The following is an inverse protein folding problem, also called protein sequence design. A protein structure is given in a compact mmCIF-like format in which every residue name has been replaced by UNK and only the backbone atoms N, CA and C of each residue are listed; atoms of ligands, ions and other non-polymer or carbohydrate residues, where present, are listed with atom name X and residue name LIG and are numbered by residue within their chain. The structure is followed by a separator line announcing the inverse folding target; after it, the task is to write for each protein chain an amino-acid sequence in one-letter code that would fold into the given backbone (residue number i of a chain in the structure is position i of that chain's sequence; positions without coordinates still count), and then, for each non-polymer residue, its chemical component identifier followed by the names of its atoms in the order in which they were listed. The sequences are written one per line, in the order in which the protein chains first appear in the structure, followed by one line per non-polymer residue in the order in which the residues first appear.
data_IF_665080239661
#
_entry.id   IF_665080239661
#
_cell.length_a   1.000
_cell.length_b   1.000
_cell.length_c   1.000
_cell.angle_alpha   90.00
_cell.angle_beta   90.00
_cell.angle_gamma   90.00
#
_symmetry.space_group_name_H-M   'P 1'
#
loop_
_entity.id
_entity.type
_entity.pdbx_description
1 polymer ?
#
# COMPACT_ATOMS: atom_id res chain seq x y z
N UNK A 1 -7.21 -30.68 4.32
CA UNK A 1 -5.78 -30.08 4.58
C UNK A 1 -5.17 -31.12 5.31
N UNK A 2 -3.87 -32.00 4.49
CA UNK A 2 -3.04 -32.32 5.16
C UNK A 2 -2.20 -32.23 6.36
N UNK A 3 -2.05 -33.14 7.30
CA UNK A 3 -0.56 -32.45 8.42
C UNK A 3 0.39 -31.93 7.94
N UNK A 4 1.00 -32.68 7.23
CA UNK A 4 2.08 -31.91 6.28
C UNK A 4 2.11 -30.78 6.07
N UNK A 5 0.97 -30.59 5.20
CA UNK A 5 0.69 -28.95 4.98
C UNK A 5 0.52 -27.82 6.08
N UNK A 6 0.15 -28.23 6.91
CA UNK A 6 0.01 -27.74 8.58
C UNK A 6 1.00 -27.50 8.87
N UNK A 7 2.26 -28.20 8.88
CA UNK A 7 3.26 -28.27 9.91
C UNK A 7 4.39 -27.41 8.77
N UNK A 8 4.34 -27.58 7.39
CA UNK A 8 4.98 -26.94 6.61
C UNK A 8 4.50 -25.50 6.62
N UNK A 9 3.30 -25.08 6.75
CA UNK A 9 2.79 -23.40 7.10
C UNK A 9 2.76 -22.98 7.98
N UNK A 10 3.47 -23.64 9.19
CA UNK A 10 3.80 -23.24 10.37
C UNK A 10 5.27 -22.96 10.97
N UNK A 11 6.03 -23.64 9.77
CA UNK A 11 7.32 -23.67 10.00
C UNK A 11 7.29 -22.64 8.93
N UNK A 12 6.51 -21.96 7.75
CA UNK A 12 6.91 -21.23 7.29
C UNK A 12 6.91 -20.06 8.07
N UNK A 13 5.63 -19.67 8.52
CA UNK A 13 5.41 -18.59 9.67
C UNK A 13 6.25 -17.95 10.67
N UNK A 14 6.80 -19.51 11.29
CA UNK A 14 7.79 -19.35 12.26
C UNK A 14 9.29 -18.79 11.41
N UNK A 15 9.30 -19.48 10.41
CA UNK A 15 10.76 -18.30 9.68
C UNK A 15 10.42 -17.26 9.25
N UNK A 16 9.38 -16.68 9.15
CA UNK A 16 8.83 -15.57 8.98
C UNK A 16 9.08 -14.46 9.63
N UNK A 17 8.76 -15.02 10.82
CA UNK A 17 8.82 -14.25 12.44
C UNK A 17 10.28 -14.60 12.90
N UNK A 18 10.52 -15.11 12.94
CA UNK A 18 11.98 -15.25 13.45
C UNK A 18 13.56 -14.87 12.27
N UNK A 19 12.76 -14.74 10.98
CA UNK A 19 13.74 -14.56 10.12
C UNK A 19 14.80 -13.49 10.89
N UNK A 20 15.91 -14.01 9.90
CA UNK A 20 17.45 -13.31 10.40
C UNK A 20 17.46 -11.74 10.13
N UNK A 21 16.65 -11.06 9.41
CA UNK A 21 16.36 -10.30 9.09
C UNK A 21 15.08 -9.24 10.47
N UNK A 22 16.03 -9.10 11.43
CA UNK A 22 15.97 -8.21 12.47
C UNK A 22 15.67 -6.80 11.42
N UNK A 23 14.13 -6.61 11.71
CA UNK A 23 13.62 -5.51 10.67
C UNK A 23 13.74 -4.07 11.67
N UNK A 24 14.62 -3.90 11.22
CA UNK A 24 15.28 -2.24 11.55
C UNK A 24 15.42 -1.55 10.16
N UNK A 25 14.54 -0.64 10.27
CA UNK A 25 14.81 0.58 8.82
C UNK A 25 15.74 0.84 9.32
N UNK A 26 16.49 1.28 8.26
CA UNK A 26 17.82 2.13 7.92
C UNK A 26 17.18 3.53 7.07
N UNK A 27 16.62 4.43 7.44
CA UNK A 27 16.34 5.49 6.97
C UNK A 27 17.16 6.20 6.25
N UNK A 28 18.31 6.17 6.19
CA UNK A 28 19.41 6.60 5.39
C UNK A 28 18.86 5.88 3.37
N UNK A 29 18.59 4.44 3.29
CA UNK A 29 18.70 3.91 2.15
C UNK A 29 17.02 3.87 2.14
N UNK A 30 17.16 3.95 0.82
CA UNK A 30 15.67 3.72 0.13
C UNK A 30 14.69 2.77 -0.05
N UNK A 31 13.51 2.58 0.48
CA UNK A 31 12.34 1.82 0.28
C UNK A 31 11.96 1.06 -0.76
N UNK A 32 11.71 -0.25 -1.06
CA UNK A 32 11.02 -0.83 -1.99
C UNK A 32 9.70 -0.81 -1.25
N UNK A 33 8.28 -0.41 -1.93
CA UNK A 33 7.18 -0.83 -1.51
C UNK A 33 6.38 -1.55 -2.95
N UNK A 34 6.22 -2.85 -2.96
CA UNK A 34 5.41 -3.46 -3.21
C UNK A 34 4.07 -3.45 -3.06
N UNK A 35 3.01 -3.13 -3.64
CA UNK A 35 1.64 -3.11 -3.59
C UNK A 35 0.81 -4.05 -4.83
N UNK A 36 -0.10 -4.68 -4.58
CA UNK A 36 -1.01 -5.39 -5.30
C UNK A 36 -2.30 -5.46 -4.86
N UNK A 37 -3.13 -4.55 -5.75
CA UNK A 37 -4.74 -4.55 -5.36
C UNK A 37 -5.76 -5.79 -6.27
N UNK A 38 -6.61 -6.21 -5.28
CA UNK A 38 -7.91 -6.81 -6.40
C UNK A 38 -9.09 -5.99 -5.64
N UNK A 39 -10.15 -6.55 -6.95
CA UNK A 39 -10.94 -5.79 -6.85
C UNK A 39 -12.05 -5.53 -5.06
N UNK A 40 -11.66 -6.67 -4.10
CA UNK A 40 -11.90 -6.44 -3.25
C UNK A 40 -11.23 -6.33 -1.65
N UNK A 41 -9.48 -6.22 -2.09
CA UNK A 41 -8.72 -6.64 -1.25
C UNK A 41 -7.55 -5.78 -1.86
N UNK A 42 -6.70 -4.78 -0.50
CA UNK A 42 -5.48 -4.18 -0.73
C UNK A 42 -4.07 -5.33 0.01
N UNK A 43 -3.52 -5.26 -0.92
CA UNK A 43 -2.13 -6.01 -0.37
C UNK A 43 -0.86 -4.76 -0.30
N UNK A 44 0.34 -4.78 0.79
CA UNK A 44 1.32 -4.29 0.54
C UNK A 44 2.70 -5.01 1.17
N UNK A 45 3.84 -5.27 0.72
CA UNK A 45 5.25 -5.43 1.55
C UNK A 45 5.99 -4.63 1.16
N UNK A 46 6.11 -3.72 2.61
CA UNK A 46 7.51 -2.78 2.46
C UNK A 46 8.89 -3.30 2.40
N UNK A 47 9.68 -3.52 1.60
CA UNK A 47 11.06 -3.97 1.45
C UNK A 47 12.21 -3.02 1.75
N UNK A 48 13.37 -3.52 2.17
CA UNK A 48 14.73 -2.28 2.04
C UNK A 48 15.78 -3.07 1.84
N UNK A 49 16.80 -2.96 0.93
CA UNK A 49 17.86 -3.80 0.77
C UNK A 49 19.31 -3.32 1.99
N UNK A 50 19.61 -4.40 2.24
CA UNK A 50 20.83 -3.93 3.15
C UNK A 50 21.84 -4.57 3.15
N UNK A 51 22.77 -4.41 3.39
CA UNK A 51 24.16 -5.00 3.31
C UNK A 51 24.07 -5.89 4.56
N UNK A 52 24.44 -7.41 4.47
CA UNK A 52 24.14 -8.19 5.57
C UNK A 52 25.39 -9.20 5.30
N UNK A 53 26.32 -9.63 5.54
CA UNK A 53 27.57 -10.74 5.68
C UNK A 53 28.57 -9.76 4.35
N UNK A 54 28.35 -8.68 3.71
CA UNK A 54 29.61 -8.24 2.68
C UNK A 54 28.34 -8.47 1.50
N UNK A 55 26.69 -8.55 1.78
CA UNK A 55 26.25 -8.87 0.34
C UNK A 55 24.73 -7.83 0.25
N UNK A 56 24.47 -7.65 -0.38
CA UNK A 56 23.15 -6.77 -0.59
C UNK A 56 22.27 -8.31 -0.31
N UNK A 57 21.02 -7.81 0.58
CA UNK A 57 19.83 -9.17 1.14
C UNK A 57 18.97 -7.67 0.86
N UNK A 58 17.78 -7.97 0.43
CA UNK A 58 16.76 -7.73 0.57
C UNK A 58 15.85 -8.14 1.30
N UNK A 59 15.38 -7.15 2.43
CA UNK A 59 13.94 -8.56 3.02
C UNK A 59 12.90 -7.23 3.42
N UNK A 60 11.92 -7.98 3.83
CA UNK A 60 10.48 -7.18 4.17
C UNK A 60 10.71 -6.49 5.57
N UNK A 61 10.22 -4.96 5.60
CA UNK A 61 9.97 -4.29 7.02
C UNK A 61 8.93 -4.54 7.66
N UNK A 62 7.72 -4.06 6.81
CA UNK A 62 6.22 -4.55 6.95
C UNK A 62 5.85 -5.03 5.77
N UNK A 63 4.24 -5.68 6.44
CA UNK A 63 3.26 -5.74 5.68
C UNK A 63 1.90 -5.01 5.59
N UNK A 64 1.37 -5.37 4.87
CA UNK A 64 -0.28 -4.42 4.87
C UNK A 64 -0.88 -5.37 3.93
N UNK A 65 -1.92 -5.81 4.55
CA UNK A 65 -2.90 -6.48 3.91
C UNK A 65 -4.59 -5.68 4.83
N UNK A 66 -5.70 -5.49 3.66
CA UNK A 66 -6.66 -5.18 4.12
C UNK A 66 -7.58 -4.96 3.08
N UNK A 67 -9.09 -5.33 3.60
CA UNK A 67 -10.17 -5.28 2.36
C UNK A 67 -10.62 -3.52 2.21
N UNK A 68 -10.22 -3.70 0.76
CA UNK A 68 -10.92 -2.15 0.53
C UNK A 68 -12.42 -1.96 0.51
N UNK A 69 -12.64 -0.61 0.77
CA UNK A 69 -14.09 0.06 1.32
C UNK A 69 -14.63 0.46 0.07
N UNK A 70 -15.84 0.05 -0.61
CA UNK A 70 -16.43 0.47 -1.72
C UNK A 70 -16.51 2.09 -1.96
N UNK A 71 -16.12 3.05 -0.97
CA UNK A 71 -15.90 4.39 -0.90
C UNK A 71 -14.94 4.86 -1.63
N UNK A 72 -13.74 3.71 -1.02
CA UNK A 72 -12.44 4.34 -1.47
C UNK A 72 -12.00 4.07 -3.06
N UNK A 73 -12.55 2.66 -3.43
CA UNK A 73 -12.33 2.97 -5.04
C UNK A 73 -12.89 3.84 -6.19
N UNK A 74 -14.11 4.92 -5.25
CA UNK A 74 -14.53 5.96 -6.28
C UNK A 74 -13.45 6.92 -6.14
N UNK A 75 -12.30 6.79 -5.44
CA UNK A 75 -11.61 8.51 -5.41
C UNK A 75 -10.36 8.51 -5.69
N UNK A 76 -10.65 8.40 -7.18
CA UNK A 76 -9.19 8.23 -7.90
C UNK A 76 -8.84 9.68 -8.67
N UNK A 77 -8.89 10.65 -8.27
CA UNK A 77 -8.59 11.89 -8.30
C UNK A 77 -8.26 12.56 -6.87
N UNK A 78 -8.63 12.22 -5.52
CA UNK A 78 -7.89 12.22 -4.75
C UNK A 78 -6.65 11.65 -4.25
N UNK A 79 -6.39 10.18 -4.70
CA UNK A 79 -5.70 9.58 -4.60
C UNK A 79 -4.42 9.82 -5.83
N UNK A 80 -4.51 10.79 -6.84
CA UNK A 80 -3.84 11.35 -7.84
C UNK A 80 -3.25 12.66 -7.15
N UNK A 81 -4.01 12.71 -6.74
CA UNK A 81 -3.57 14.34 -5.86
C UNK A 81 -2.66 13.97 -4.75
N UNK A 82 -2.79 12.96 -4.02
CA UNK A 82 -1.80 12.53 -2.85
C UNK A 82 -0.63 12.17 -3.61
N UNK A 83 -0.62 11.16 -4.35
CA UNK A 83 0.54 10.94 -4.88
C UNK A 83 1.49 12.08 -5.65
N UNK A 84 0.84 12.91 -6.16
CA UNK A 84 1.70 13.99 -6.60
C UNK A 84 2.63 14.38 -5.55
N UNK A 85 2.47 14.69 -4.12
CA UNK A 85 2.95 15.56 -3.14
C UNK A 85 4.37 14.20 -3.13
N UNK A 86 4.67 13.05 -3.45
CA UNK A 86 5.75 11.90 -3.51
C UNK A 86 5.92 11.65 -4.19
N UNK A 87 6.00 12.61 -5.76
CA UNK A 87 6.07 12.00 -7.52
C UNK A 87 7.88 12.22 -7.23
N UNK A 88 8.49 13.69 -6.42
CA UNK A 88 9.72 13.53 -6.49
C UNK A 88 11.20 12.95 -5.78
N UNK A 89 10.02 12.13 -4.49
CA UNK A 89 10.82 10.95 -4.82
C UNK A 89 10.75 9.46 -4.49
N UNK A 90 9.65 9.36 -5.19
CA UNK A 90 8.64 8.09 -5.92
C UNK A 90 9.49 7.44 -7.29
N UNK A 91 9.93 6.81 -7.68
CA UNK A 91 9.97 6.12 -9.04
C UNK A 91 9.04 4.74 -9.19
N UNK A 92 7.98 4.72 -10.06
CA UNK A 92 7.12 3.52 -10.12
C UNK A 92 8.00 2.67 -11.49
N UNK A 93 7.76 1.33 -10.86
CA UNK A 93 8.72 0.60 -11.63
C UNK A 93 7.49 -0.95 -11.84
N UNK A 94 6.83 -1.06 -13.35
CA UNK A 94 5.91 -2.29 -13.24
C UNK A 94 6.41 -3.95 -12.97
N UNK A 95 5.82 -4.36 -12.61
CA UNK A 95 6.08 -5.46 -11.98
C UNK A 95 5.56 -6.81 -12.38
N UNK A 96 5.72 -7.55 -13.33
CA UNK A 96 4.32 -8.44 -14.28
C UNK A 96 4.11 -9.56 -12.73
N UNK A 97 2.63 -9.84 -12.58
CA UNK A 97 1.84 -10.44 -11.70
C UNK A 97 2.56 -11.91 -11.15
N UNK A 98 2.75 -12.51 -12.12
CA UNK A 98 4.20 -13.88 -11.48
C UNK A 98 5.24 -13.41 -10.98
N UNK A 99 5.74 -12.32 -11.09
CA UNK A 99 6.75 -11.95 -10.06
C UNK A 99 6.11 -11.17 -8.75
N UNK A 100 4.99 -10.78 -9.19
CA UNK A 100 4.53 -9.97 -7.80
C UNK A 100 3.84 -10.72 -6.27
N UNK A 101 4.51 -12.16 -6.52
CA UNK A 101 4.33 -13.00 -5.12
C UNK A 101 4.13 -12.22 -3.83
N UNK A 102 4.88 -11.30 -3.21
CA UNK A 102 5.26 -10.83 -1.84
C UNK A 102 3.81 -9.99 -1.59
N UNK A 103 3.37 -9.50 -2.67
CA UNK A 103 1.75 -8.14 -2.08
C UNK A 103 0.67 -9.57 -2.58
N UNK A 104 0.79 -10.50 -3.84
CA UNK A 104 -0.56 -11.12 -3.99
C UNK A 104 -1.46 -11.68 -3.28
N UNK A 105 -0.67 -12.57 -2.06
CA UNK A 105 -1.26 -13.07 -1.10
C UNK A 105 -2.05 -12.27 -0.80
N UNK A 106 -1.51 -11.09 0.20
CA UNK A 106 -2.21 -9.92 0.74
C UNK A 106 -3.35 -8.97 0.18
N UNK A 107 -3.35 -9.10 -1.23
CA UNK A 107 -4.38 -8.62 -1.53
C UNK A 107 -5.50 -9.60 -2.06
N UNK A 108 -5.42 -10.92 -2.00
CA UNK A 108 -6.11 -11.94 -2.57
C UNK A 108 -6.61 -12.19 -1.11
N UNK A 109 -6.23 -12.69 -0.09
CA UNK A 109 -6.69 -13.15 0.90
C UNK A 109 -6.55 -12.02 1.81
N UNK A 110 -7.41 -10.49 1.92
CA UNK A 110 -7.13 -9.21 2.46
C UNK A 110 -8.16 -9.19 3.69
N UNK A 111 -7.23 -8.85 4.69
CA UNK A 111 -7.66 -9.28 6.21
C UNK A 111 -8.92 -8.11 6.44
N UNK A 112 -9.82 -8.56 7.29
CA UNK A 112 -11.06 -7.73 7.34
C UNK A 112 -10.54 -6.34 7.94
N UNK A 113 -10.92 -5.15 7.58
CA UNK A 113 -11.15 -3.85 8.20
C UNK A 113 -11.44 -3.21 9.52
N UNK A 114 -10.66 -4.23 10.15
CA UNK A 114 -11.23 -3.65 11.75
C UNK A 114 -10.55 -3.18 12.67
N UNK A 115 -11.12 -2.42 13.01
CA UNK A 115 -10.48 -1.36 14.72
C UNK A 115 -8.60 -2.02 14.66
N UNK A 116 -8.55 -2.94 15.10
CA UNK A 116 -7.75 -4.18 15.82
C UNK A 116 -6.72 -4.52 14.18
N UNK A 117 -7.00 -4.34 13.14
CA UNK A 117 -5.94 -4.03 12.09
C UNK A 117 -5.19 -2.79 12.01
N UNK A 118 -3.98 -3.02 12.08
CA UNK A 118 -3.20 -1.70 11.72
C UNK A 118 -3.54 -0.80 11.04
N UNK A 119 -3.51 -1.26 9.68
CA UNK A 119 -4.10 -0.98 8.36
C UNK A 119 -5.77 -0.39 8.60
N UNK A 120 -6.31 -0.20 9.56
CA UNK A 120 -7.82 0.01 9.68
C UNK A 120 -7.89 1.37 9.13
N UNK A 121 -9.11 1.49 8.25
CA UNK A 121 -9.48 3.11 7.53
C UNK A 121 -11.21 3.49 8.09
N UNK A 122 -11.16 4.18 8.76
CA UNK A 122 -12.27 4.64 9.18
C UNK A 122 -13.57 4.53 7.58
N UNK A 123 -14.59 4.50 7.68
CA UNK A 123 -15.44 4.25 6.50
C UNK A 123 -15.91 5.45 6.62
N UNK A 124 -15.38 6.70 5.61
CA UNK A 124 -15.78 7.72 5.66
C UNK A 124 -16.86 8.18 4.52
N UNK A 125 -17.94 8.64 5.15
CA UNK A 125 -19.04 9.00 4.26
C UNK A 125 -18.77 10.46 3.75
N UNK A 126 -18.22 10.46 2.57
CA UNK A 126 -17.53 11.87 1.92
C UNK A 126 -18.82 12.07 0.93
N UNK A 127 -19.59 13.11 1.34
CA UNK A 127 -20.53 14.26 0.38
C UNK A 127 -19.31 14.99 -0.31
N UNK A 128 -19.10 14.46 -1.60
CA UNK A 128 -18.52 14.85 -2.98
C UNK A 128 -19.30 16.58 -3.54
N UNK A 129 -19.27 17.16 -2.59
CA UNK A 129 -19.49 18.33 -3.66
C UNK A 129 -18.42 18.65 -4.23
N UNK A 130 -18.44 17.77 -5.70
CA UNK A 130 -17.85 18.11 -6.76
C UNK A 130 -17.63 19.47 -7.20
N UNK A 131 -17.22 20.42 -6.85
CA UNK A 131 -16.75 21.73 -7.72
C UNK A 131 -16.64 21.33 -8.70
N UNK A 132 -17.96 21.34 -9.65
CA UNK A 132 -18.03 21.00 -11.16
C UNK A 132 -17.25 23.01 -12.22
N UNK A 133 -15.94 22.86 -12.12
CA UNK A 133 -15.30 24.30 -12.34
C UNK A 133 -15.77 24.55 -13.62
N UNK A 134 -16.54 23.75 -14.64
CA UNK A 134 -17.09 23.70 -15.94
C UNK A 134 -18.57 25.02 -15.18
N UNK A 135 -18.82 25.02 -14.39
CA UNK A 135 -19.64 26.39 -13.98
C UNK A 135 -19.47 27.60 -13.44
N UNK A 136 -18.01 27.15 -12.93
CA UNK A 136 -18.14 28.47 -12.33
C UNK A 136 -17.29 29.59 -13.85
N UNK A 137 -18.61 30.90 -13.59
CA UNK A 137 -18.79 31.94 -14.36
C UNK A 137 -17.91 32.62 -14.18
N UNK A 138 -17.37 33.43 -15.63
CA UNK A 138 -16.49 34.43 -15.28
C UNK A 138 -15.87 35.38 -14.27
N UNK A 139 -17.04 35.86 -13.31
CA UNK A 139 -17.15 36.61 -12.44
C UNK A 139 -16.33 35.73 -11.02
N UNK A 140 -16.52 34.66 -11.05
CA UNK A 140 -15.63 34.07 -10.00
C UNK A 140 -14.22 34.25 -10.27
N UNK A 141 -13.24 34.00 -11.23
CA UNK A 141 -11.89 34.57 -11.87
C UNK A 141 -11.44 35.81 -11.58
N UNK A 142 -12.35 36.49 -11.91
CA UNK A 142 -12.15 37.83 -11.94
C UNK A 142 -12.54 37.93 -10.18
N UNK A 143 -12.76 37.91 -9.08
CA UNK A 143 -12.75 38.08 -8.16
C UNK A 143 -11.44 37.47 -7.52
N UNK A 144 -11.24 36.12 -7.98
CA UNK A 144 -9.79 35.92 -7.39
C UNK A 144 -8.27 36.53 -8.20
N UNK A 145 -8.49 37.22 -9.09
CA UNK A 145 -7.58 37.79 -9.76
C UNK A 145 -7.28 39.73 -8.90
N UNK A 146 -8.45 39.78 -8.32
CA UNK A 146 -8.40 40.92 -7.81
C UNK A 146 -8.15 41.36 -6.03
N UNK A 147 -7.81 40.09 -5.71
CA UNK A 147 -7.90 39.65 -4.58
C UNK A 147 -6.10 39.47 -4.20
#
# INVERSE_FOLDING_TARGET
MTEERVKAYEELKNSLKNAPFRSIPDWKLPFKLYIDACGEGLGAALHQTQIINEKPVEGPIFFISRQIQPTEAKHMLRWQLSIQEYRGNLTIVPKSGNIHKNADGLSRWALENTFDNPAWVPQEEHHIEGICVTDIGTEFFNQVKES
#
